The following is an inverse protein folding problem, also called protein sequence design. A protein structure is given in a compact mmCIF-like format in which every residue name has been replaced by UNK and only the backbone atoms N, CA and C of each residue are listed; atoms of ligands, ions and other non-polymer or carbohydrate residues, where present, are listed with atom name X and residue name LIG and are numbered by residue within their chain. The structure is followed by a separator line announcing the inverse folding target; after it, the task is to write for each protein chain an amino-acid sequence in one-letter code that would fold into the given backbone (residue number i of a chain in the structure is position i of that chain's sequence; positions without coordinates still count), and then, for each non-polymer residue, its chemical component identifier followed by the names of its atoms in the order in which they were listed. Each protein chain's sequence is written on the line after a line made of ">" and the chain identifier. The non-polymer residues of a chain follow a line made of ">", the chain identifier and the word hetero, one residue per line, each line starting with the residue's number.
data_IF_595066715683
#
_entry.id   IF_595066715683
#
_cell.length_a   1.000
_cell.length_b   1.000
_cell.length_c   1.000
_cell.angle_alpha   90.00
_cell.angle_beta   90.00
_cell.angle_gamma   90.00
#
_symmetry.space_group_name_H-M   'P 1'
#
loop_
_entity.id
_entity.type
_entity.pdbx_description
1 polymer ?
#
# COMPACT_ATOMS: atom_id res chain seq x y z
N UNK A 1 -14.07 -17.29 5.44
CA UNK A 1 -14.06 -18.17 6.29
C UNK A 1 -14.35 -16.90 7.54
N UNK A 2 -15.47 -17.70 8.41
CA UNK A 2 -15.68 -16.79 9.66
C UNK A 2 -15.90 -17.90 10.72
N UNK A 3 -15.24 -16.94 12.10
CA UNK A 3 -15.89 -17.61 13.23
C UNK A 3 -16.25 -17.18 14.28
N UNK A 4 -17.32 -17.68 14.90
CA UNK A 4 -17.70 -17.05 15.91
C UNK A 4 -17.46 -17.35 17.26
N UNK A 5 -17.08 -16.63 18.48
CA UNK A 5 -16.63 -17.42 19.25
C UNK A 5 -18.03 -17.07 20.45
N UNK A 6 -18.38 -18.17 21.02
CA UNK A 6 -19.56 -17.64 22.24
C UNK A 6 -19.29 -17.87 23.66
N UNK A 7 -19.44 -16.46 24.28
CA UNK A 7 -18.65 -16.12 25.82
C UNK A 7 -20.28 -16.82 26.90
N UNK A 8 -19.75 -17.57 27.67
CA UNK A 8 -18.38 -17.50 28.63
C UNK A 8 -17.67 -18.80 27.78
N UNK A 9 -18.18 -19.28 27.49
CA UNK A 9 -17.37 -20.90 26.87
C UNK A 9 -17.03 -21.24 25.99
N UNK A 10 -16.56 -20.36 25.60
CA UNK A 10 -15.48 -20.13 24.69
C UNK A 10 -15.97 -21.13 23.16
N UNK A 11 -16.95 -21.60 23.16
CA UNK A 11 -17.51 -22.61 21.71
C UNK A 11 -17.23 -21.89 20.53
N UNK A 12 -16.64 -22.40 19.44
CA UNK A 12 -16.71 -21.47 18.43
C UNK A 12 -17.46 -21.82 17.67
N UNK A 13 -18.05 -21.54 16.26
CA UNK A 13 -18.96 -21.72 15.22
C UNK A 13 -18.28 -21.17 14.25
N UNK A 14 -17.65 -22.17 13.18
CA UNK A 14 -16.84 -22.01 11.96
C UNK A 14 -18.19 -21.64 10.63
N UNK A 15 -17.59 -20.82 9.32
CA UNK A 15 -18.64 -20.82 8.27
C UNK A 15 -17.69 -20.71 7.36
N UNK A 16 -18.13 -20.93 6.16
CA UNK A 16 -17.47 -20.86 5.44
C UNK A 16 -18.49 -20.71 3.69
N UNK A 17 -18.04 -19.65 3.35
CA UNK A 17 -18.54 -19.06 1.65
C UNK A 17 -17.26 -19.33 0.74
N UNK A 18 -17.85 -19.58 -0.52
CA UNK A 18 -17.29 -19.38 -1.33
C UNK A 18 -16.54 -18.02 -1.99
N UNK A 19 -15.64 -17.75 -2.36
CA UNK A 19 -15.23 -16.33 -3.22
C UNK A 19 -15.84 -15.66 -4.05
N UNK A 20 -17.06 -14.74 -4.37
CA UNK A 20 -17.87 -14.06 -4.89
C UNK A 20 -16.67 -13.19 -5.60
N UNK A 21 -16.29 -13.29 -6.67
CA UNK A 21 -15.52 -12.38 -7.56
C UNK A 21 -15.75 -11.48 -8.18
N UNK A 22 -17.15 -11.24 -8.58
CA UNK A 22 -17.66 -9.64 -8.70
C UNK A 22 -17.82 -8.90 -7.67
N UNK A 23 -18.21 -9.62 -6.92
CA UNK A 23 -18.33 -8.46 -5.26
C UNK A 23 -18.01 -9.18 -3.83
N UNK A 24 -16.31 -9.04 -3.71
CA UNK A 24 -16.64 -9.82 -2.10
C UNK A 24 -17.36 -9.75 -1.17
N UNK A 25 -17.69 -8.26 -1.21
CA UNK A 25 -18.93 -8.46 0.15
C UNK A 25 -20.32 -9.35 0.12
N UNK A 26 -20.52 -9.67 -0.76
CA UNK A 26 -21.47 -10.74 -0.52
C UNK A 26 -20.87 -12.13 -0.24
N UNK A 27 -19.83 -12.54 -0.07
CA UNK A 27 -19.49 -14.06 0.79
C UNK A 27 -18.77 -13.54 2.27
N UNK A 28 -18.77 -12.25 2.38
CA UNK A 28 -18.23 -11.65 3.68
C UNK A 28 -19.90 -11.74 4.72
N UNK A 29 -20.61 -10.70 3.90
CA UNK A 29 -22.47 -10.65 4.04
C UNK A 29 -23.13 -12.36 4.62
N UNK A 30 -22.91 -13.09 3.88
CA UNK A 30 -23.32 -14.82 4.07
C UNK A 30 -22.75 -15.33 4.86
N UNK A 31 -21.33 -15.24 5.52
CA UNK A 31 -20.92 -15.83 6.52
C UNK A 31 -21.17 -15.36 7.63
N UNK A 32 -21.32 -13.59 8.10
CA UNK A 32 -21.39 -13.58 8.82
C UNK A 32 -22.90 -13.48 9.05
N UNK A 33 -24.09 -13.48 8.08
CA UNK A 33 -25.50 -13.69 8.48
C UNK A 33 -25.41 -15.40 9.07
N UNK A 34 -25.33 -16.13 8.46
CA UNK A 34 -24.79 -17.34 9.33
C UNK A 34 -24.83 -17.42 10.33
N UNK A 35 -23.12 -16.95 10.37
CA UNK A 35 -22.91 -17.03 12.13
C UNK A 35 -23.62 -16.59 13.10
N UNK A 36 -24.24 -15.14 12.88
CA UNK A 36 -25.10 -14.61 13.67
C UNK A 36 -26.47 -15.82 13.96
N UNK A 37 -27.00 -16.29 13.12
CA UNK A 37 -27.95 -16.87 12.81
C UNK A 37 -27.71 -18.02 14.21
N UNK A 38 -27.04 -18.43 13.25
CA UNK A 38 -26.34 -19.82 14.82
C UNK A 38 -26.18 -19.45 15.99
N UNK A 39 -25.53 -18.61 15.83
CA UNK A 39 -25.35 -17.99 17.52
C UNK A 39 -26.47 -17.88 18.34
N UNK A 40 -27.46 -16.85 17.40
CA UNK A 40 -29.05 -16.64 18.38
C UNK A 40 -29.58 -17.89 18.24
N UNK A 41 -29.70 -18.55 17.69
CA UNK A 41 -30.33 -20.04 18.44
C UNK A 41 -29.82 -20.84 19.17
N UNK A 42 -28.40 -20.52 19.41
CA UNK A 42 -27.77 -21.58 20.41
C UNK A 42 -28.04 -20.79 21.68
N UNK A 43 -27.77 -19.46 21.74
CA UNK A 43 -28.06 -18.39 23.16
C UNK A 43 -29.76 -18.64 23.77
N UNK A 44 -30.15 -18.52 22.40
CA UNK A 44 -31.80 -18.47 22.96
C UNK A 44 -32.17 -20.18 23.52
N UNK A 45 -31.67 -21.31 23.14
CA UNK A 45 -31.77 -22.91 23.65
C UNK A 45 -31.33 -22.45 25.75
N UNK A 46 -30.27 -21.80 25.50
CA UNK A 46 -29.02 -21.88 26.18
C UNK A 46 -30.11 -20.73 27.25
N UNK A 47 -31.12 -20.21 27.23
CA UNK A 47 -31.65 -18.78 27.78
C UNK A 47 -30.73 -17.93 27.93
N UNK A 48 -29.79 -17.92 26.87
CA UNK A 48 -29.19 -16.21 27.28
C UNK A 48 -29.37 -15.10 25.68
N UNK A 49 -28.85 -13.63 26.53
CA UNK A 49 -29.26 -12.95 25.35
C UNK A 49 -28.46 -12.98 24.66
N UNK A 50 -28.66 -12.35 23.61
CA UNK A 50 -28.00 -12.15 22.22
C UNK A 50 -27.23 -11.18 22.51
N UNK A 51 -25.85 -10.99 22.19
CA UNK A 51 -24.93 -9.54 22.43
C UNK A 51 -23.56 -9.67 21.58
N UNK A 52 -23.49 -8.44 20.42
CA UNK A 52 -22.50 -8.63 19.74
C UNK A 52 -21.63 -7.97 20.21
N UNK A 53 -20.41 -8.26 20.75
CA UNK A 53 -19.79 -7.65 21.47
C UNK A 53 -18.68 -7.11 20.26
N UNK A 54 -17.84 -7.70 19.67
CA UNK A 54 -17.04 -7.31 18.55
C UNK A 54 -17.33 -8.05 17.28
N UNK A 55 -16.84 -7.23 16.32
CA UNK A 55 -16.50 -7.95 15.10
C UNK A 55 -14.94 -7.46 14.54
N UNK A 56 -14.20 -8.48 14.24
CA UNK A 56 -12.75 -7.79 13.72
C UNK A 56 -12.87 -8.40 11.95
N UNK A 57 -12.90 -8.07 10.83
CA UNK A 57 -12.64 -8.50 9.72
C UNK A 57 -10.79 -8.05 9.35
N UNK A 58 -10.68 -8.93 8.59
CA UNK A 58 -9.57 -9.05 7.60
C UNK A 58 -9.30 -9.71 6.40
N UNK A 59 -8.67 -9.31 5.39
CA UNK A 59 -8.83 -9.68 4.65
C UNK A 59 -7.50 -9.93 3.48
N UNK A 60 -7.08 -10.68 2.67
CA UNK A 60 -6.18 -10.70 1.83
C UNK A 60 -6.02 -9.99 0.23
N UNK A 61 -7.25 -9.32 0.27
CA UNK A 61 -7.30 -8.78 -1.41
C UNK A 61 -5.79 -8.09 -1.55
N UNK A 62 -5.38 -7.16 -1.08
CA UNK A 62 -4.51 -6.07 -1.08
C UNK A 62 -3.35 -7.36 -1.67
N UNK A 63 -2.98 -8.12 -0.55
CA UNK A 63 -1.96 -9.10 -0.97
C UNK A 63 -1.83 -10.12 -2.31
N UNK A 64 -3.41 -10.50 -2.73
CA UNK A 64 -3.92 -10.65 -3.99
C UNK A 64 -3.86 -9.85 -5.04
N UNK A 65 -4.14 -8.44 -5.04
CA UNK A 65 -3.78 -7.52 -5.98
C UNK A 65 -2.31 -7.82 -6.23
N UNK A 66 -1.40 -7.29 -5.23
CA UNK A 66 -0.11 -7.50 -5.49
C UNK A 66 0.57 -8.56 -6.17
N UNK A 67 0.05 -10.05 -5.22
CA UNK A 67 0.60 -10.90 -6.13
C UNK A 67 0.66 -11.36 -8.09
N UNK A 68 -0.78 -10.71 -8.16
CA UNK A 68 -1.44 -10.96 -9.34
C UNK A 68 -1.08 -9.72 -10.34
N UNK A 69 -0.54 -8.77 -9.65
CA UNK A 69 -0.32 -7.57 -10.56
C UNK A 69 -1.32 -6.78 -10.55
N UNK A 70 -2.38 -6.72 -9.83
CA UNK A 70 -3.91 -6.26 -10.61
C UNK A 70 -3.62 -5.31 -9.54
N UNK A 71 -3.43 -3.57 -10.05
CA UNK A 71 -3.57 -2.53 -9.14
C UNK A 71 -3.46 -1.21 -10.45
N UNK A 72 -3.22 -0.11 -9.64
CA UNK A 72 -3.69 1.05 -10.59
C UNK A 72 -2.58 0.93 -11.38
N UNK A 73 -2.18 2.06 -12.12
CA UNK A 73 -1.25 2.41 -12.94
C UNK A 73 -0.06 3.03 -11.92
N UNK A 74 0.83 3.14 -11.52
CA UNK A 74 1.38 4.15 -10.26
C UNK A 74 2.57 4.54 -11.16
N UNK A 75 2.58 5.99 -10.42
CA UNK A 75 3.58 7.05 -11.87
C UNK A 75 4.50 7.08 -9.67
N UNK A 76 5.90 7.02 -10.00
CA UNK A 76 6.75 7.29 -8.94
C UNK A 76 7.39 9.03 -8.91
N UNK A 77 7.73 9.40 -7.99
CA UNK A 77 9.05 10.87 -7.91
C UNK A 77 9.88 10.22 -6.66
N UNK A 78 10.94 10.66 -7.42
CA UNK A 78 12.00 10.43 -6.56
C UNK A 78 12.97 11.25 -6.42
N UNK A 79 13.66 11.37 -5.63
CA UNK A 79 15.12 12.38 -5.73
C UNK A 79 16.11 11.97 -7.22
N UNK A 80 16.48 13.11 -7.60
CA UNK A 80 17.58 12.96 -8.76
C UNK A 80 18.55 11.83 -8.43
N UNK A 81 19.29 10.95 -9.08
CA UNK A 81 20.29 10.12 -8.91
C UNK A 81 19.77 8.75 -8.09
N UNK A 82 18.30 8.89 -7.75
CA UNK A 82 17.43 7.49 -6.52
C UNK A 82 16.65 6.63 -7.82
N UNK A 83 16.42 6.75 -8.73
CA UNK A 83 15.26 6.75 -9.66
C UNK A 83 15.34 4.88 -10.08
N UNK A 84 16.92 3.89 -9.77
CA UNK A 84 17.19 2.64 -9.66
C UNK A 84 16.77 1.77 -8.36
N UNK A 85 16.35 2.72 -7.06
CA UNK A 85 16.41 1.89 -6.08
C UNK A 85 15.64 0.43 -5.91
N UNK A 86 14.38 0.91 -6.56
CA UNK A 86 13.43 -0.56 -6.22
C UNK A 86 14.71 -1.89 -7.45
N UNK A 87 15.33 -1.53 -8.05
CA UNK A 87 16.15 -2.20 -8.93
C UNK A 87 17.29 -2.70 -8.67
N UNK A 88 17.64 -2.13 -7.47
CA UNK A 88 19.02 -2.40 -6.40
C UNK A 88 18.31 -3.22 -5.68
N UNK A 89 17.81 -2.88 -5.33
CA UNK A 89 16.62 -3.72 -3.92
C UNK A 89 17.88 -3.35 -2.41
N UNK A 90 17.47 -5.03 -1.80
CA UNK A 90 19.04 -5.14 -1.15
C UNK A 90 19.97 -5.13 -1.22
N UNK A 91 20.22 -5.18 -2.84
CA UNK A 91 21.62 -5.91 -2.89
C UNK A 91 22.31 -7.42 -2.92
N UNK A 92 21.24 -8.62 -2.24
CA UNK A 92 21.17 -9.79 -1.86
C UNK A 92 21.14 -10.61 -3.02
N UNK A 93 22.12 -11.30 -2.89
CA UNK A 93 21.56 -12.70 -3.74
C UNK A 93 20.72 -13.44 -3.11
N UNK A 94 19.53 -14.34 -3.33
CA UNK A 94 18.79 -15.49 -2.44
C UNK A 94 19.83 -16.78 -2.91
N UNK A 95 20.65 -16.53 -4.38
CA UNK A 95 21.36 -17.69 -4.34
C UNK A 95 22.84 -17.16 -5.23
N UNK A 96 23.98 -17.06 -4.29
CA UNK A 96 25.17 -16.73 -5.05
C UNK A 96 25.61 -17.40 -5.84
N UNK A 97 25.52 -18.49 -6.31
CA UNK A 97 25.73 -19.34 -7.40
C UNK A 97 25.11 -19.08 -8.66
N UNK A 98 23.84 -18.75 -8.82
CA UNK A 98 23.28 -18.99 -9.91
C UNK A 98 23.48 -17.85 -10.65
N UNK A 99 24.19 -18.09 -11.88
CA UNK A 99 24.46 -16.82 -12.93
C UNK A 99 23.42 -16.40 -13.31
N UNK A 100 22.05 -17.13 -13.36
CA UNK A 100 21.06 -16.35 -14.58
C UNK A 100 19.87 -16.35 -13.13
N UNK A 101 20.46 -15.89 -12.16
CA UNK A 101 19.14 -15.53 -11.05
C UNK A 101 18.28 -14.02 -11.82
N UNK A 102 17.29 -14.16 -11.70
CA UNK A 102 16.01 -13.30 -12.02
C UNK A 102 15.54 -12.29 -11.29
N UNK A 103 15.74 -11.11 -10.80
CA UNK A 103 15.19 -10.39 -9.69
C UNK A 103 13.78 -10.49 -10.20
N UNK A 104 12.67 -10.39 -9.28
CA UNK A 104 11.68 -10.03 -8.87
C UNK A 104 11.37 -8.23 -10.11
N UNK A 105 10.08 -8.57 -10.76
CA UNK A 105 10.22 -6.94 -11.21
C UNK A 105 9.30 -6.11 -10.72
N UNK A 106 9.68 -5.11 -10.35
CA UNK A 106 9.60 -4.19 -9.53
C UNK A 106 7.83 -3.91 -9.96
N UNK A 107 7.26 -3.61 -8.71
CA UNK A 107 5.73 -3.02 -9.24
C UNK A 107 5.46 -1.96 -9.99
N UNK A 108 6.84 -0.52 -10.17
CA UNK A 108 6.62 0.57 -10.86
C UNK A 108 7.93 0.05 -11.57
N UNK A 109 7.32 -0.01 -13.08
CA UNK A 109 8.63 0.22 -14.12
C UNK A 109 9.20 1.07 -14.10
N UNK A 110 10.44 1.19 -14.90
CA UNK A 110 11.35 2.27 -14.53
C UNK A 110 11.23 3.43 -15.58
N UNK A 111 10.13 3.26 -16.57
CA UNK A 111 9.73 4.36 -17.34
C UNK A 111 8.32 5.08 -16.80
N UNK A 112 7.87 4.54 -15.53
CA UNK A 112 6.76 4.83 -14.37
C UNK A 112 7.60 5.84 -13.56
N UNK A 113 9.21 5.96 -13.73
CA UNK A 113 9.52 6.29 -12.18
C UNK A 113 10.47 7.78 -12.67
N UNK A 114 10.13 8.89 -12.31
CA UNK A 114 10.61 10.47 -12.32
C UNK A 114 11.30 10.68 -11.75
N UNK A 115 12.35 11.35 -11.88
CA UNK A 115 13.15 12.25 -11.25
C UNK A 115 12.91 13.74 -10.67
N UNK A 116 13.15 14.02 -9.08
CA UNK A 116 13.03 15.45 -9.22
C UNK A 116 13.97 16.18 -8.47
N UNK A 117 14.56 17.37 -8.48
CA UNK A 117 15.74 18.34 -8.50
C UNK A 117 15.32 18.29 -7.04
N UNK A 118 16.06 17.67 -6.19
CA UNK A 118 15.80 18.02 -4.73
C UNK A 118 17.34 17.35 -4.04
N UNK A 119 17.31 18.12 -2.60
CA UNK A 119 18.11 16.93 -1.46
C UNK A 119 17.72 17.52 -0.32
N UNK A 120 17.82 16.43 0.65
CA UNK A 120 17.96 16.41 1.77
C UNK A 120 19.39 15.65 2.48
N UNK A 121 20.46 16.09 3.40
CA UNK A 121 21.07 15.28 3.84
C UNK A 121 20.58 14.46 5.42
N UNK A 122 21.28 13.62 5.85
CA UNK A 122 21.04 12.51 6.78
C UNK A 122 19.97 12.65 8.10
N UNK A 123 20.39 14.27 8.52
CA UNK A 123 20.00 15.01 9.02
C UNK A 123 19.05 15.95 9.47
N UNK A 124 18.15 15.67 7.93
CA UNK A 124 17.02 16.99 7.75
C UNK A 124 17.10 17.61 6.87
N UNK A 125 18.37 18.11 6.79
CA UNK A 125 18.85 19.76 6.00
C UNK A 125 18.38 19.64 4.77
N UNK A 126 18.19 20.50 4.34
CA UNK A 126 18.28 21.08 3.15
C UNK A 126 19.22 21.22 2.33
N UNK A 127 19.79 20.75 1.80
CA UNK A 127 20.80 20.85 1.02
C UNK A 127 20.60 21.67 -0.57
N UNK A 128 19.71 21.25 -1.11
CA UNK A 128 18.99 21.47 -2.01
C UNK A 128 17.91 21.85 -2.32
N UNK A 129 17.36 23.07 -2.71
CA UNK A 129 15.31 23.07 -2.18
C UNK A 129 15.16 22.39 -3.78
N UNK A 130 13.97 22.54 -3.34
CA UNK A 130 12.90 21.38 -4.11
C UNK A 130 13.20 22.50 -5.39
N UNK A 131 13.02 21.54 -6.75
CA UNK A 131 12.86 22.45 -8.00
C UNK A 131 11.23 22.33 -8.57
N UNK A 132 10.07 22.96 -8.63
CA UNK A 132 9.47 23.11 -8.58
C UNK A 132 8.94 22.56 -9.86
N UNK A 133 9.64 23.20 -10.98
CA UNK A 133 9.69 22.39 -12.43
C UNK A 133 10.31 21.99 -12.43
N UNK A 134 10.82 21.07 -12.21
CA UNK A 134 11.03 19.36 -12.63
C UNK A 134 9.89 18.41 -11.83
N UNK A 135 9.21 19.07 -10.96
CA UNK A 135 8.06 18.67 -10.31
C UNK A 135 6.41 18.39 -11.46
N UNK A 136 6.35 19.59 -11.95
CA UNK A 136 5.36 20.15 -13.00
C UNK A 136 5.71 18.88 -13.92
N UNK A 137 6.90 19.24 -14.41
CA UNK A 137 7.51 18.29 -16.14
C UNK A 137 6.86 17.11 -15.83
N UNK A 138 7.33 16.40 -14.60
CA UNK A 138 7.06 15.23 -13.84
C UNK A 138 5.43 14.66 -14.67
N UNK A 139 4.77 15.45 -13.59
CA UNK A 139 3.15 15.30 -13.25
C UNK A 139 2.94 15.53 -15.02
N UNK A 140 3.13 16.48 -16.01
CA UNK A 140 2.73 16.19 -17.36
C UNK A 140 3.12 15.00 -18.36
N UNK A 141 4.47 14.44 -17.39
CA UNK A 141 4.98 12.95 -18.22
C UNK A 141 4.17 12.04 -17.73
N UNK A 142 3.79 11.92 -16.67
CA UNK A 142 3.18 11.06 -15.87
C UNK A 142 1.22 11.36 -16.61
N UNK A 143 0.93 12.03 -16.77
CA UNK A 143 -0.63 12.77 -17.12
C UNK A 143 -0.46 11.95 -18.60
N UNK A 144 0.54 12.12 -19.46
CA UNK A 144 0.66 11.28 -21.01
C UNK A 144 0.62 9.95 -21.05
N UNK A 145 1.27 9.74 -19.92
CA UNK A 145 1.54 8.14 -20.02
C UNK A 145 0.42 7.47 -18.69
N UNK A 146 -0.72 7.84 -18.52
CA UNK A 146 -1.90 7.39 -18.07
C UNK A 146 -1.79 7.01 -16.57
N UNK A 147 -0.89 7.75 -16.24
CA UNK A 147 -0.67 7.24 -14.28
C UNK A 147 -2.21 7.81 -13.61
N UNK A 148 -2.27 6.79 -12.58
CA UNK A 148 -3.58 6.79 -11.95
C UNK A 148 -3.63 7.27 -10.52
N UNK A 149 -2.34 6.84 -10.04
CA UNK A 149 -2.22 7.01 -8.49
C UNK A 149 -0.65 7.90 -8.47
N UNK A 150 0.08 8.64 -7.68
CA UNK A 150 0.82 8.97 -8.03
C UNK A 150 1.32 8.55 -5.78
N UNK A 151 2.97 8.07 -6.46
CA UNK A 151 3.92 8.02 -5.27
C UNK A 151 4.94 8.83 -4.95
N UNK A 152 5.73 9.04 -4.06
CA UNK A 152 5.91 10.68 -3.83
C UNK A 152 7.12 9.57 -2.78
N UNK A 153 8.70 9.16 -3.21
CA UNK A 153 9.79 8.64 -1.58
C UNK A 153 10.84 9.32 -2.42
N UNK A 154 10.89 10.33 -1.49
CA UNK A 154 12.10 11.39 -1.99
C UNK A 154 13.28 10.73 -0.43
N UNK A 155 14.51 11.11 -1.09
CA UNK A 155 15.65 10.87 -0.04
C UNK A 155 15.38 11.16 1.39
N UNK A 156 16.20 10.55 2.26
CA UNK A 156 16.01 11.46 3.51
C UNK A 156 14.61 11.86 4.30
N UNK A 157 13.46 11.71 3.58
CA UNK A 157 11.91 12.55 3.78
C UNK A 157 11.61 11.70 5.16
N UNK A 158 11.81 10.55 5.72
CA UNK A 158 11.52 9.88 7.17
C UNK A 158 12.08 10.87 8.32
N UNK A 159 13.10 11.63 7.93
CA UNK A 159 14.09 12.80 8.60
C UNK A 159 13.40 13.90 8.53
N UNK A 160 12.72 14.47 7.44
CA UNK A 160 11.87 15.64 6.99
C UNK A 160 10.96 15.65 5.78
N UNK A 161 10.16 15.83 5.87
CA UNK A 161 8.97 15.61 5.32
C UNK A 161 8.64 16.77 3.97
N UNK A 162 9.26 17.71 4.32
CA UNK A 162 8.93 19.37 3.78
C UNK A 162 9.33 18.83 2.02
N UNK A 163 9.94 18.56 1.24
CA UNK A 163 9.99 18.30 -0.48
C UNK A 163 8.79 17.36 -0.34
N UNK A 164 8.27 16.31 0.02
CA UNK A 164 6.98 15.75 0.37
C UNK A 164 6.09 16.58 0.21
N UNK A 165 5.60 17.29 1.18
CA UNK A 165 4.93 18.06 1.62
C UNK A 165 4.36 18.44 0.32
N UNK A 166 5.72 20.07 0.34
CA UNK A 166 5.78 20.55 -1.57
C UNK A 166 5.23 20.05 -2.04
N UNK A 167 5.62 18.92 -2.75
CA UNK A 167 5.38 18.41 -3.86
C UNK A 167 3.83 17.88 -3.72
N UNK A 168 3.45 17.77 -2.75
CA UNK A 168 1.82 16.82 -2.64
C UNK A 168 0.97 18.31 -3.05
N UNK A 169 1.60 20.03 -2.37
CA UNK A 169 0.64 20.63 -3.15
C UNK A 169 0.97 21.03 -3.90
N UNK A 170 1.90 21.24 -5.28
CA UNK A 170 1.76 21.09 -6.56
C UNK A 170 1.20 20.34 -7.57
N UNK A 171 0.99 18.71 -6.82
CA UNK A 171 0.29 17.55 -7.32
C UNK A 171 -1.37 17.99 -7.20
N UNK A 172 -1.98 18.48 -6.05
CA UNK A 172 -3.00 19.38 -5.68
C UNK A 172 -3.44 20.03 -6.62
N UNK A 173 -2.36 21.11 -6.84
CA UNK A 173 -2.77 22.19 -7.73
C UNK A 173 -3.11 21.53 -9.05
N UNK A 174 -2.04 21.39 -9.85
CA UNK A 174 -1.90 20.51 -10.91
C UNK A 174 -2.63 19.33 -11.25
N UNK A 175 -3.18 18.62 -10.90
CA UNK A 175 -3.47 17.35 -10.82
C UNK A 175 -4.81 17.07 -9.69
N UNK A 176 -5.71 17.77 -9.74
CA UNK A 176 -6.60 17.71 -8.35
C UNK A 176 -7.23 16.40 -8.06
N UNK A 177 -7.53 15.40 -8.86
CA UNK A 177 -8.27 13.89 -8.93
C UNK A 177 -7.42 12.83 -8.54
N UNK A 178 -6.13 13.06 -8.64
CA UNK A 178 -4.75 12.10 -8.96
C UNK A 178 -4.86 12.11 -7.50
N UNK A 179 -5.10 10.32 -6.77
CA UNK A 179 -4.42 9.61 -5.36
C UNK A 179 -2.64 9.72 -5.55
N UNK A 180 -2.16 10.77 -4.39
CA UNK A 180 -1.12 10.18 -3.66
C UNK A 180 -1.16 10.05 -2.44
N UNK A 181 0.27 9.15 -2.84
CA UNK A 181 1.06 8.53 -1.42
C UNK A 181 2.61 8.99 -1.26
N UNK A 182 2.57 9.35 0.26
CA UNK A 182 3.92 9.87 0.70
C UNK A 182 4.68 8.95 1.05
N UNK A 183 5.83 8.48 1.23
CA UNK A 183 6.70 7.83 1.87
C UNK A 183 6.59 8.20 3.31
N UNK A 184 6.94 9.52 3.85
CA UNK A 184 6.86 10.36 4.93
C UNK A 184 5.91 9.64 6.04
N UNK A 185 4.56 9.40 4.83
CA UNK A 185 3.15 9.28 5.77
C UNK A 185 2.94 7.38 6.00
N UNK A 186 3.68 6.64 5.09
CA UNK A 186 3.08 5.10 4.65
C UNK A 186 4.32 4.74 5.89
N UNK A 187 5.46 4.65 5.15
CA UNK A 187 6.87 3.91 5.89
C UNK A 187 7.67 5.02 5.87
N UNK A 188 7.76 5.94 7.33
CA UNK A 188 8.80 6.99 7.69
C UNK A 188 9.80 5.84 8.15
N UNK A 189 10.61 5.02 7.74
CA UNK A 189 11.73 4.34 7.97
C UNK A 189 12.89 4.51 7.06
N UNK A 190 14.07 4.63 7.67
CA UNK A 190 15.76 5.03 7.28
C UNK A 190 15.53 4.66 5.90
N UNK A 191 15.32 3.50 5.78
CA UNK A 191 15.93 2.71 4.21
C UNK A 191 15.48 3.00 2.92
N UNK A 192 15.82 3.25 2.14
CA UNK A 192 15.33 4.16 0.77
C UNK A 192 14.37 2.68 0.17
N UNK A 193 15.05 1.43 -0.49
CA UNK A 193 14.27 0.20 -1.12
C UNK A 193 12.77 0.04 -0.31
N UNK A 194 13.27 -0.38 1.58
CA UNK A 194 11.87 -0.65 2.20
C UNK A 194 10.97 0.23 2.01
N UNK A 195 11.16 1.53 2.21
CA UNK A 195 10.47 2.85 2.53
C UNK A 195 9.81 3.51 0.89
N UNK A 196 10.35 2.87 0.18
CA UNK A 196 10.12 3.29 -1.34
C UNK A 196 9.23 2.03 -2.04
N UNK A 197 9.18 0.83 -1.48
CA UNK A 197 8.69 -0.55 -2.41
C UNK A 197 7.27 -0.71 -1.13
N UNK A 198 7.35 0.23 -0.34
CA UNK A 198 5.98 0.04 0.45
C UNK A 198 4.84 0.77 0.24
N UNK A 199 5.70 2.30 -0.06
CA UNK A 199 5.33 3.48 -0.88
C UNK A 199 4.04 3.59 -1.88
#
# INVERSE_FOLDING_TARGET
>A
DGVCELLPDGELLLSKSLTTHGDPTNAVSTVIHDLLKRAKNILKQRNQKFKCIEVVHGTTLITNAIIERKGAKVGLLVTEGTRDVLDMGRETRYDLYDLDIAFPKPLVQSDMRYEVGERLDGKGRVVRPLDEVSVVDAIKKMKSNGVEVIAVALLHAYQNEIHEQQIKKIIEREWPEVRISLSSRVASEIREYERTSTT
#
